data_IF_316006914026
#
_entry.id   IF_316006914026
#
_cell.length_a   1.000
_cell.length_b   1.000
_cell.length_c   1.000
_cell.angle_alpha   90.00
_cell.angle_beta   90.00
_cell.angle_gamma   90.00
#
_symmetry.space_group_name_H-M   'P 1'
#
loop_
_entity.id
_entity.type
_entity.pdbx_description
1 polymer ?
#
# COMPACT_ATOMS: atom_id res chain seq x y z
N UNK A 1 55.79 8.30 0.69
CA UNK A 1 54.82 9.11 0.15
C UNK A 1 53.66 9.43 1.32
N UNK A 2 54.20 10.38 1.68
CA UNK A 2 53.58 11.22 3.20
C UNK A 2 52.65 11.63 2.77
N UNK A 3 51.32 11.43 3.34
CA UNK A 3 50.24 11.58 3.70
C UNK A 3 50.07 13.14 3.74
N UNK A 4 49.72 14.39 3.47
CA UNK A 4 49.47 15.72 4.44
C UNK A 4 48.19 15.75 4.88
N UNK A 5 48.31 15.97 5.96
CA UNK A 5 46.58 16.03 6.67
C UNK A 5 46.56 17.66 6.76
N UNK A 6 45.66 18.02 5.71
CA UNK A 6 45.09 19.35 5.74
C UNK A 6 44.55 19.31 6.97
N UNK A 7 44.92 20.10 7.91
CA UNK A 7 43.67 20.75 8.82
C UNK A 7 42.95 21.77 8.44
N UNK A 8 42.12 21.64 8.24
CA UNK A 8 40.84 22.93 8.62
C UNK A 8 40.97 23.45 10.12
N UNK A 9 40.68 25.25 9.73
CA UNK A 9 40.77 25.74 11.10
C UNK A 9 39.51 25.71 11.57
N UNK A 10 39.48 25.31 12.40
CA UNK A 10 38.25 25.70 13.51
C UNK A 10 37.63 26.81 13.76
N UNK A 11 36.32 27.15 13.57
CA UNK A 11 35.52 28.53 14.15
C UNK A 11 35.62 28.95 15.13
N UNK A 12 36.50 29.71 15.32
CA UNK A 12 36.06 30.57 16.98
C UNK A 12 34.69 30.58 17.12
N UNK A 13 33.72 30.14 17.52
CA UNK A 13 32.26 31.14 17.62
C UNK A 13 31.51 30.12 18.78
N UNK A 14 30.99 30.53 19.59
CA UNK A 14 29.70 30.12 20.60
C UNK A 14 28.54 29.84 19.96
N UNK A 15 28.55 28.38 19.49
CA UNK A 15 27.76 27.73 18.15
C UNK A 15 27.75 26.60 18.67
N UNK A 16 26.98 25.63 19.19
CA UNK A 16 27.07 24.32 19.25
C UNK A 16 27.98 23.72 18.03
N UNK A 17 29.14 22.95 18.39
CA UNK A 17 29.17 22.32 17.43
C UNK A 17 27.89 21.83 16.08
N UNK A 18 28.41 21.63 15.21
CA UNK A 18 27.62 21.04 13.95
C UNK A 18 28.08 19.57 14.32
N UNK A 19 26.87 18.73 15.35
CA UNK A 19 27.22 17.27 15.55
C UNK A 19 27.58 16.58 13.85
N UNK A 20 28.77 16.42 13.76
CA UNK A 20 29.11 15.48 12.76
C UNK A 20 28.46 14.95 12.68
N UNK A 21 27.35 14.72 11.28
CA UNK A 21 26.74 13.93 11.05
C UNK A 21 27.40 12.83 10.78
N UNK A 22 27.03 11.60 12.01
CA UNK A 22 27.91 10.23 11.79
C UNK A 22 26.69 9.92 10.97
N UNK A 23 27.08 10.12 9.23
CA UNK A 23 26.57 9.01 8.21
C UNK A 23 26.77 7.44 9.14
N UNK A 24 25.93 7.15 9.97
CA UNK A 24 25.92 5.79 10.37
C UNK A 24 24.94 5.26 8.61
N UNK A 25 26.20 4.70 7.70
CA UNK A 25 25.33 4.35 6.84
C UNK A 25 24.96 2.92 7.10
N UNK A 26 24.00 2.77 8.35
CA UNK A 26 23.03 2.01 8.63
C UNK A 26 22.63 1.11 7.27
N UNK A 27 22.88 0.65 6.62
CA UNK A 27 22.35 -0.02 5.18
C UNK A 27 21.00 -0.44 5.70
N UNK A 28 19.94 0.38 5.51
CA UNK A 28 18.35 0.06 5.66
C UNK A 28 18.20 -1.60 5.84
N UNK A 29 17.63 -1.86 6.59
CA UNK A 29 17.33 -3.13 5.91
C UNK A 29 16.09 -3.29 5.41
N UNK A 30 16.05 -4.14 4.55
CA UNK A 30 14.64 -3.71 3.46
C UNK A 30 13.47 -4.50 3.81
N UNK A 31 12.54 -4.25 4.31
CA UNK A 31 11.14 -4.39 5.24
C UNK A 31 10.28 -4.64 3.84
N UNK A 32 9.14 -5.55 4.31
CA UNK A 32 7.77 -6.07 3.60
C UNK A 32 6.87 -5.42 4.43
N UNK A 33 6.05 -4.47 3.81
CA UNK A 33 4.77 -4.47 4.41
C UNK A 33 3.54 -4.29 3.46
N UNK A 34 2.47 -5.56 3.93
CA UNK A 34 1.52 -5.62 2.86
C UNK A 34 0.17 -5.23 3.39
N UNK A 35 -0.95 -4.67 2.73
CA UNK A 35 -2.22 -4.43 2.72
C UNK A 35 -3.18 -5.50 1.75
N UNK A 36 -3.58 -6.44 2.45
CA UNK A 36 -4.32 -7.55 2.21
C UNK A 36 -5.96 -7.04 2.42
N UNK A 37 -6.61 -7.01 1.17
CA UNK A 37 -8.21 -6.83 0.72
C UNK A 37 -9.25 -8.45 0.52
N UNK A 38 -9.78 -8.83 1.04
CA UNK A 38 -10.39 -9.65 0.92
C UNK A 38 -12.11 -9.95 1.18
N UNK A 39 -12.82 -9.22 -0.23
CA UNK A 39 -14.43 -8.59 0.23
C UNK A 39 -15.60 -10.13 -0.73
N UNK A 40 -15.92 -11.18 0.06
CA UNK A 40 -17.17 -11.93 -0.05
C UNK A 40 -18.85 -11.50 0.13
N UNK A 41 -18.74 -10.72 1.00
CA UNK A 41 -20.15 -10.64 1.65
C UNK A 41 -20.39 -8.42 1.63
N UNK A 42 -21.00 -8.36 0.94
CA UNK A 42 -21.08 -6.55 0.41
C UNK A 42 -22.62 -5.86 1.10
N UNK A 43 -22.36 -4.56 1.52
CA UNK A 43 -23.55 -4.30 2.75
C UNK A 43 -24.55 -4.11 1.73
N UNK A 44 -24.26 -3.46 0.33
CA UNK A 44 -25.25 -3.37 -0.20
C UNK A 44 -26.25 -4.58 -1.03
N UNK A 45 -27.34 -5.47 -0.92
CA UNK A 45 -27.73 -6.46 -1.40
C UNK A 45 -27.83 -6.37 -2.53
N UNK A 46 -28.31 -5.40 -3.34
CA UNK A 46 -28.04 -5.43 -5.09
C UNK A 46 -26.45 -5.93 -5.43
N UNK A 47 -25.18 -6.11 -4.55
CA UNK A 47 -24.16 -6.55 -5.02
C UNK A 47 -24.06 -7.75 -5.02
N UNK A 48 -23.55 -8.89 -5.41
CA UNK A 48 -24.00 -10.37 -5.77
C UNK A 48 -22.53 -10.70 -4.58
N UNK A 49 -22.40 -11.52 -3.35
CA UNK A 49 -21.59 -11.98 -2.75
C UNK A 49 -20.83 -12.71 -3.50
N UNK A 50 -19.69 -12.91 -2.75
CA UNK A 50 -18.41 -13.90 -3.33
C UNK A 50 -18.21 -15.37 -2.53
N UNK A 51 -18.08 -16.10 -2.81
CA UNK A 51 -17.62 -17.50 -2.23
C UNK A 51 -16.40 -17.51 -1.52
N UNK A 52 -15.30 -16.58 -1.85
CA UNK A 52 -13.99 -17.24 -1.45
C UNK A 52 -12.92 -15.85 -1.36
N UNK A 53 -13.44 -14.76 -1.62
CA UNK A 53 -12.62 -13.54 -1.82
C UNK A 53 -12.09 -13.20 -0.64
N UNK A 54 -12.99 -13.43 0.53
CA UNK A 54 -12.27 -12.95 1.93
C UNK A 54 -11.17 -14.38 2.10
N UNK A 55 -12.03 -15.90 2.11
CA UNK A 55 -10.99 -16.46 2.46
C UNK A 55 -9.39 -16.79 1.52
N UNK A 56 -9.69 -16.45 0.38
CA UNK A 56 -8.34 -15.62 -0.36
C UNK A 56 -7.35 -14.79 0.28
N UNK A 57 -8.02 -14.14 0.56
CA UNK A 57 -7.12 -12.79 1.27
C UNK A 57 -6.70 -13.59 2.78
N UNK A 58 -7.59 -14.20 3.13
CA UNK A 58 -6.95 -14.87 4.38
C UNK A 58 -5.67 -15.83 4.60
N UNK A 59 -5.95 -16.41 3.35
CA UNK A 59 -4.33 -17.40 2.70
C UNK A 59 -3.64 -17.01 2.51
N UNK A 60 -3.62 -15.57 2.05
CA UNK A 60 -2.65 -15.13 1.38
C UNK A 60 -2.11 -14.29 2.86
N UNK A 61 -2.61 -13.63 3.61
CA UNK A 61 -1.89 -13.28 4.57
C UNK A 61 -1.38 -14.32 5.51
N UNK A 62 -2.07 -15.71 5.10
CA UNK A 62 -1.48 -16.44 6.22
C UNK A 62 -0.10 -16.82 5.90
N UNK A 63 0.15 -17.09 4.66
CA UNK A 63 1.53 -17.20 3.62
C UNK A 63 2.54 -16.32 3.94
N UNK A 64 2.08 -15.19 4.00
CA UNK A 64 2.68 -13.01 4.48
C UNK A 64 3.65 -13.50 5.79
N UNK A 65 2.58 -14.37 6.68
CA UNK A 65 3.01 -14.50 7.89
C UNK A 65 3.81 -16.05 8.34
N UNK A 66 3.94 -16.46 7.23
CA UNK A 66 4.80 -17.66 7.26
C UNK A 66 6.41 -17.71 7.30
N UNK A 67 7.35 -18.21 7.28
CA UNK A 67 8.22 -18.29 6.96
C UNK A 67 8.91 -18.58 5.58
N UNK A 68 8.25 -18.90 4.95
CA UNK A 68 8.33 -18.64 3.44
C UNK A 68 7.81 -17.14 2.47
N UNK A 69 6.66 -16.62 2.95
CA UNK A 69 6.34 -15.60 3.07
C UNK A 69 6.75 -14.03 3.33
N UNK A 70 7.87 -14.26 4.43
CA UNK A 70 8.74 -13.43 4.98
C UNK A 70 8.79 -13.01 6.21
N UNK A 71 7.73 -13.80 7.22
CA UNK A 71 7.49 -13.32 8.66
C UNK A 71 6.69 -12.22 9.14
N UNK A 72 5.54 -11.47 8.19
CA UNK A 72 5.06 -10.58 8.47
C UNK A 72 4.83 -10.48 9.75
N UNK A 73 4.86 -9.41 10.48
CA UNK A 73 3.94 -9.28 12.08
C UNK A 73 2.89 -8.30 11.68
N UNK A 74 2.30 -8.15 12.38
CA UNK A 74 0.89 -7.17 12.64
C UNK A 74 1.70 -5.56 12.27
N UNK A 75 2.88 -5.27 12.32
CA UNK A 75 3.83 -3.83 12.39
C UNK A 75 3.67 -3.47 10.86
N UNK A 76 3.79 -4.76 10.12
CA UNK A 76 4.28 -4.77 8.71
C UNK A 76 2.73 -5.45 7.83
N UNK A 77 2.14 -5.90 8.46
CA UNK A 77 0.63 -6.18 7.55
C UNK A 77 -0.63 -5.95 8.35
N UNK A 78 -1.74 -5.19 7.16
CA UNK A 78 -2.55 -5.04 7.29
C UNK A 78 -3.99 -5.98 6.44
N UNK A 79 -4.68 -6.43 7.52
CA UNK A 79 -5.40 -7.33 6.82
C UNK A 79 -7.56 -6.97 6.72
N UNK A 80 -7.82 -6.55 5.55
CA UNK A 80 -9.34 -5.77 5.84
C UNK A 80 -10.01 -7.07 5.83
N UNK A 81 -10.80 -7.53 5.83
CA UNK A 81 -11.65 -8.85 5.36
C UNK A 81 -13.46 -8.07 5.98
N UNK A 82 -14.13 -8.27 4.76
CA UNK A 82 -15.73 -7.75 4.66
C UNK A 82 -15.71 -6.87 5.37
N UNK A 83 -16.39 -6.66 6.44
CA UNK A 83 -17.21 -5.29 6.93
C UNK A 83 -15.92 -4.26 7.40
N UNK A 84 -14.87 -4.83 7.26
CA UNK A 84 -13.80 -4.29 7.91
C UNK A 84 -13.01 -3.49 6.64
N UNK A 85 -13.33 -3.88 5.68
CA UNK A 85 -13.01 -3.47 4.25
C UNK A 85 -13.76 -2.56 3.67
N UNK A 86 -14.31 -1.82 4.35
CA UNK A 86 -14.73 -0.05 3.97
C UNK A 86 -13.55 0.64 2.88
N UNK A 87 -14.62 1.76 2.40
CA UNK A 87 -13.25 2.35 1.53
C UNK A 87 -12.22 3.24 2.22
N UNK A 88 -13.54 3.65 3.56
CA UNK A 88 -12.32 4.71 4.45
C UNK A 88 -11.29 3.73 4.92
N UNK A 89 -11.11 2.61 5.67
CA UNK A 89 -10.36 1.55 6.01
C UNK A 89 -9.28 1.37 4.98
N UNK A 90 -9.78 0.60 4.30
CA UNK A 90 -8.52 0.75 2.55
C UNK A 90 -7.58 2.07 2.26
N UNK A 91 -8.54 3.28 1.95
CA UNK A 91 -7.39 4.15 1.92
C UNK A 91 -6.59 4.47 3.31
N UNK A 92 -7.15 4.18 4.56
CA UNK A 92 -6.18 4.12 5.70
C UNK A 92 -4.95 3.49 5.73
N UNK A 93 -5.01 2.05 5.30
CA UNK A 93 -4.31 1.36 4.77
C UNK A 93 -3.66 1.29 3.95
N UNK A 94 -3.41 1.78 2.63
CA UNK A 94 -2.84 2.37 1.69
C UNK A 94 -1.89 4.16 1.97
N UNK A 95 -2.25 4.81 2.97
CA UNK A 95 -2.14 6.12 3.45
C UNK A 95 -0.64 5.35 4.52
N UNK A 96 -0.73 4.31 5.58
CA UNK A 96 0.22 3.78 6.45
C UNK A 96 1.28 3.02 5.69
N UNK A 97 0.73 2.51 4.41
CA UNK A 97 1.85 2.16 3.51
C UNK A 97 2.80 3.25 2.96
N UNK A 98 2.37 4.36 2.97
CA UNK A 98 3.12 5.86 2.36
C UNK A 98 3.68 6.10 3.31
N UNK A 99 3.43 6.50 4.30
CA UNK A 99 3.87 6.67 6.13
C UNK A 99 5.14 6.04 6.09
N UNK A 100 4.70 4.66 6.31
CA UNK A 100 6.12 3.77 6.73
C UNK A 100 6.93 2.96 6.03
N UNK A 101 6.83 2.94 4.43
CA UNK A 101 7.92 2.61 3.16
C UNK A 101 9.07 3.26 3.39
N UNK A 102 10.06 3.01 3.06
CA UNK A 102 10.99 3.84 2.97
C UNK A 102 11.78 3.27 1.99
N UNK A 103 12.92 3.72 1.21
CA UNK A 103 13.77 2.96 0.08
C UNK A 103 14.26 2.18 -0.20
N UNK A 104 14.30 1.62 -0.79
CA UNK A 104 14.10 0.10 -0.80
C UNK A 104 13.45 -1.15 -0.64
N UNK A 105 12.45 -0.79 0.54
CA UNK A 105 11.27 -1.43 1.20
C UNK A 105 10.52 -1.98 0.04
N UNK A 106 9.45 -2.71 0.36
CA UNK A 106 8.57 -3.99 -0.74
C UNK A 106 7.00 -3.59 -0.33
N UNK A 107 6.17 -3.06 -1.19
CA UNK A 107 5.18 -2.78 -0.53
C UNK A 107 4.07 -4.27 -1.39
N UNK A 108 3.72 -4.75 -0.40
CA UNK A 108 2.59 -5.10 -1.14
C UNK A 108 0.66 -4.85 -1.19
N UNK A 109 0.47 -4.68 -2.41
CA UNK A 109 -1.09 -4.67 -2.12
C UNK A 109 -2.02 -5.80 -3.06
N UNK A 110 -2.66 -6.49 -2.17
CA UNK A 110 -4.00 -7.89 -2.39
C UNK A 110 -5.06 -7.38 -2.34
N UNK A 111 -5.54 -6.98 -3.46
CA UNK A 111 -7.49 -6.69 -3.17
C UNK A 111 -8.25 -8.25 -4.14
N UNK A 112 -8.67 -8.83 -3.31
CA UNK A 112 -9.84 -9.89 -3.67
C UNK A 112 -11.02 -9.69 -3.41
N UNK A 113 -12.10 -9.12 -4.67
CA UNK A 113 -13.48 -8.49 -4.70
C UNK A 113 -13.83 -8.25 -5.83
N UNK A 114 -15.12 -7.73 -5.53
CA UNK A 114 -15.86 -7.17 -6.68
C UNK A 114 -14.69 -5.72 -7.70
N UNK A 115 -14.59 -5.65 -8.84
CA UNK A 115 -14.55 -4.38 -9.93
C UNK A 115 -15.30 -3.87 -10.65
N UNK A 116 -15.68 -2.71 -10.81
CA UNK A 116 -16.71 -2.54 -11.73
C UNK A 116 -15.88 -0.90 -12.47
N UNK A 117 -17.27 -0.58 -13.68
CA UNK A 117 -16.42 0.83 -14.87
C UNK A 117 -17.62 1.38 -13.98
N UNK A 118 -17.45 3.00 -14.17
CA UNK A 118 -18.24 3.84 -14.12
C UNK A 118 -18.63 4.52 -15.91
N UNK A 119 -19.89 3.73 -16.31
CA UNK A 119 -19.89 4.07 -17.15
C UNK A 119 -20.53 5.25 -17.48
N UNK A 120 -21.30 5.94 -17.11
CA UNK A 120 -22.01 7.42 -17.07
C UNK A 120 -21.15 8.80 -17.09
N UNK A 121 -19.66 8.25 -16.85
CA UNK A 121 -19.01 9.59 -17.00
C UNK A 121 -18.03 9.16 -18.59
N UNK A 122 -17.51 10.69 -18.93
CA UNK A 122 -16.85 10.21 -19.95
C UNK A 122 -15.63 9.67 -20.11
N UNK A 123 -14.68 9.81 -18.62
CA UNK A 123 -13.61 8.87 -18.66
C UNK A 123 -13.92 7.47 -18.06
N UNK A 124 -15.01 7.22 -17.63
CA UNK A 124 -15.14 5.84 -17.01
C UNK A 124 -14.42 5.06 -16.57
N UNK A 125 -14.03 5.46 -15.42
CA UNK A 125 -12.90 5.19 -14.55
C UNK A 125 -13.15 3.64 -13.57
N UNK A 126 -12.28 3.34 -13.60
CA UNK A 126 -12.35 1.21 -13.21
C UNK A 126 -12.37 1.78 -11.16
N UNK A 127 -13.20 1.11 -10.83
CA UNK A 127 -13.37 0.91 -9.23
C UNK A 127 -13.29 -0.51 -8.62
N UNK A 128 -12.64 -0.45 -7.65
CA UNK A 128 -12.46 -1.29 -6.88
C UNK A 128 -13.39 -1.51 -5.43
N UNK A 129 -14.67 -2.41 -5.83
CA UNK A 129 -15.72 -2.55 -4.75
C UNK A 129 -15.50 -2.30 -3.19
N UNK A 130 -15.13 -1.83 -2.48
CA UNK A 130 -15.33 -1.74 -0.93
C UNK A 130 -16.86 -2.67 -0.35
N UNK A 131 -16.35 -2.78 0.92
CA UNK A 131 -17.76 -3.40 1.86
C UNK A 131 -18.90 -2.48 1.62
N UNK A 132 -18.56 -1.38 1.79
CA UNK A 132 -19.78 -0.27 1.74
C UNK A 132 -19.91 0.53 0.30
N UNK A 133 -19.58 -0.41 -0.61
CA UNK A 133 -19.85 0.02 -1.67
C UNK A 133 -21.46 0.18 -2.32
N UNK A 134 -22.11 0.77 -2.87
CA UNK A 134 -23.03 1.06 -3.55
C UNK A 134 -23.28 0.42 -5.00
N UNK A 135 -24.07 -0.17 -5.48
CA UNK A 135 -24.60 -0.83 -6.25
C UNK A 135 -24.15 -0.31 -7.72
N UNK A 136 -24.51 1.01 -7.43
CA UNK A 136 -24.59 1.86 -9.19
C UNK A 136 -24.13 3.01 -9.31
N UNK A 137 -23.43 3.37 -7.92
CA UNK A 137 -23.27 5.00 -8.08
C UNK A 137 -21.79 5.11 -7.44
N UNK A 138 -20.74 4.26 -8.00
CA UNK A 138 -19.66 4.69 -7.48
C UNK A 138 -19.08 6.24 -7.23
N UNK A 139 -19.06 7.05 -7.19
CA UNK A 139 -18.72 8.33 -6.77
C UNK A 139 -19.30 8.94 -5.57
N UNK A 140 -20.28 8.17 -5.45
CA UNK A 140 -21.01 8.52 -4.02
C UNK A 140 -20.16 7.86 -3.08
N UNK A 141 -19.05 7.42 -2.70
CA UNK A 141 -18.08 6.76 -2.03
C UNK A 141 -18.36 5.13 -1.92
N UNK A 142 -17.45 4.47 -1.22
CA UNK A 142 -17.56 2.81 -1.11
C UNK A 142 -17.09 2.23 -2.12
N UNK A 143 -16.45 3.08 -3.29
CA UNK A 143 -15.48 2.60 -3.81
C UNK A 143 -14.03 3.21 -4.09
N UNK A 144 -12.93 2.39 -4.66
CA UNK A 144 -12.34 3.04 -4.59
C UNK A 144 -11.53 2.86 -6.14
N UNK A 145 -11.33 4.28 -6.41
CA UNK A 145 -10.70 4.40 -7.89
C UNK A 145 -9.59 4.19 -8.07
N UNK A 146 -9.55 3.27 -9.57
CA UNK A 146 -8.45 3.15 -9.83
C UNK A 146 -7.63 4.28 -10.24
N UNK A 147 -7.70 5.29 -10.56
CA UNK A 147 -6.71 6.69 -10.55
C UNK A 147 -6.11 6.49 -9.25
N UNK A 148 -6.86 6.77 -8.78
CA UNK A 148 -6.26 6.60 -6.96
C UNK A 148 -5.46 6.06 -7.08
N UNK A 149 -5.59 4.79 -7.22
CA UNK A 149 -4.31 3.28 -6.40
C UNK A 149 -3.50 3.54 -7.03
N UNK A 150 -3.26 3.62 -8.54
CA UNK A 150 -2.29 4.14 -9.51
C UNK A 150 -1.41 5.56 -9.28
N UNK A 151 -2.23 6.36 -7.99
CA UNK A 151 -1.67 7.70 -7.34
C UNK A 151 -0.77 6.96 -6.39
N UNK A 152 -1.18 6.29 -5.08
CA UNK A 152 -0.40 5.23 -4.49
C UNK A 152 0.60 4.76 -4.83
N UNK A 153 0.65 3.91 -5.79
CA UNK A 153 1.34 3.14 -6.45
C UNK A 153 2.56 4.14 -7.31
N UNK A 154 2.01 5.04 -7.59
CA UNK A 154 3.26 6.11 -8.27
C UNK A 154 4.10 6.89 -6.63
N UNK A 155 3.62 7.50 -5.80
CA UNK A 155 4.17 7.65 -4.47
C UNK A 155 5.01 6.63 -4.17
N UNK A 156 4.72 5.47 -3.80
CA UNK A 156 5.56 4.54 -3.47
C UNK A 156 6.78 4.27 -4.04
N UNK A 157 6.63 3.91 -5.58
CA UNK A 157 7.47 3.43 -6.44
C UNK A 157 8.47 4.73 -6.77
N UNK A 158 8.14 5.74 -6.81
CA UNK A 158 9.02 6.86 -7.26
C UNK A 158 9.14 7.83 -6.53
N UNK A 159 8.43 7.98 -5.29
CA UNK A 159 8.89 8.86 -4.17
C UNK A 159 9.14 8.64 -3.22
N UNK A 160 8.83 7.37 -2.62
CA UNK A 160 9.18 6.20 -1.65
C UNK A 160 10.67 5.37 -2.27
N UNK A 161 10.67 5.01 -3.25
CA UNK A 161 11.64 4.60 -4.54
C UNK A 161 11.60 3.24 -3.51
N UNK A 162 10.57 2.35 -3.47
CA UNK A 162 10.15 0.98 -3.16
C UNK A 162 9.70 0.41 -4.35
N UNK A 163 9.67 -1.42 -4.06
CA UNK A 163 9.64 -2.05 -4.90
C UNK A 163 8.06 -2.40 -4.62
N UNK A 164 7.00 -1.77 -5.71
CA UNK A 164 5.31 -2.78 -5.25
C UNK A 164 5.23 -3.99 -6.14
N UNK A 165 4.29 -4.48 -5.62
CA UNK A 165 3.38 -5.69 -6.10
C UNK A 165 1.89 -5.21 -5.83
N UNK A 166 1.14 -5.37 -6.77
CA UNK A 166 0.07 -5.26 -7.02
C UNK A 166 -0.65 -6.50 -7.55
N UNK A 167 -1.61 -7.09 -6.58
CA UNK A 167 -2.08 -8.33 -7.03
C UNK A 167 -3.96 -7.97 -7.10
N UNK A 168 -4.43 -8.26 -8.12
CA UNK A 168 -5.84 -7.54 -7.87
C UNK A 168 -6.44 -9.26 -8.63
N UNK A 169 -7.24 -9.93 -7.93
CA UNK A 169 -8.11 -10.39 -8.32
C UNK A 169 -9.92 -10.15 -8.56
N UNK A 170 -10.14 -9.36 -9.12
CA UNK A 170 -11.04 -8.60 -9.62
C UNK A 170 -11.43 -8.20 -10.91
N UNK A 171 -12.83 -8.45 -11.12
CA UNK A 171 -13.61 -8.42 -12.58
C UNK A 171 -13.10 -7.17 -12.76
N UNK A 172 -12.78 -7.08 -14.68
CA UNK A 172 -12.33 -5.84 -15.12
C UNK A 172 -11.09 -4.80 -14.48
N UNK A 173 -10.46 -5.37 -13.56
CA UNK A 173 -8.98 -4.54 -13.07
C UNK A 173 -8.16 -4.17 -14.10
N UNK A 174 -8.30 -4.86 -15.31
CA UNK A 174 -7.06 -4.81 -16.76
C UNK A 174 -6.99 -3.27 -16.75
N UNK A 175 -7.63 -2.45 -16.10
CA UNK A 175 -7.35 -1.15 -16.39
C UNK A 175 -6.21 -0.58 -15.48
N UNK A 176 -5.24 -1.37 -14.74
CA UNK A 176 -3.87 -0.94 -13.84
C UNK A 176 -2.80 -1.18 -14.86
N UNK A 177 -3.07 -1.15 -15.84
CA UNK A 177 -1.77 -1.54 -16.65
C UNK A 177 -0.99 -0.06 -17.37
#
# INVERSE_FOLDING_TARGET
PFYLFSQQPVPSGKGAAPIAEILTNEKHVKNTYAVVVGISDYQDPEITDLRFADKDAEAFAGFLRSESGGKLDKDHLKVLLNQDATMAQFAIALDWLIENIKEGDHAIIYFSGHGDVEKKTLTQPGFLLCWDAPARVYMSGGAFALPMLQEVISTLSIQNKAKVIVITDACRSGTLA
#
